data_IF_358726595618
#
_entry.id   IF_358726595618
#
_cell.length_a   1.000
_cell.length_b   1.000
_cell.length_c   1.000
_cell.angle_alpha   90.00
_cell.angle_beta   90.00
_cell.angle_gamma   90.00
#
_symmetry.space_group_name_H-M   'P 1'
#
loop_
_entity.id
_entity.type
_entity.pdbx_description
1 polymer ?
#
# COMPACT_ATOMS: atom_id res chain seq x y z
N UNK A 1 -11.79 20.63 8.71
CA UNK A 1 -10.85 21.40 8.48
C UNK A 1 -9.63 21.09 7.43
N UNK A 2 -9.29 21.66 6.16
CA UNK A 2 -8.50 21.49 5.59
C UNK A 2 -7.31 20.68 5.60
N UNK A 3 -6.45 20.69 6.79
CA UNK A 3 -5.84 20.02 7.62
C UNK A 3 -5.95 17.98 7.47
N UNK A 4 -6.83 17.82 7.64
CA UNK A 4 -7.24 16.55 8.18
C UNK A 4 -7.61 16.16 6.49
N UNK A 5 -8.34 16.86 5.94
CA UNK A 5 -8.71 16.26 4.60
C UNK A 5 -7.31 16.00 3.73
N UNK A 6 -6.10 16.90 3.72
CA UNK A 6 -4.74 16.60 3.14
C UNK A 6 -4.15 15.16 3.58
N UNK A 7 -4.18 15.04 4.88
CA UNK A 7 -3.91 14.07 6.12
C UNK A 7 -4.47 12.78 5.16
N UNK A 8 -5.58 12.87 5.03
CA UNK A 8 -6.65 11.43 4.55
C UNK A 8 -6.26 11.15 3.04
N UNK A 9 -6.36 12.15 2.05
CA UNK A 9 -5.86 12.33 0.68
C UNK A 9 -4.34 12.00 0.67
N UNK A 10 -3.37 11.83 1.67
CA UNK A 10 -2.17 11.15 1.54
C UNK A 10 -2.44 10.05 1.83
N UNK A 11 -2.83 9.46 3.13
CA UNK A 11 -2.95 8.34 3.39
C UNK A 11 -3.19 7.18 2.24
N UNK A 12 -4.51 7.73 1.59
CA UNK A 12 -5.03 7.06 0.62
C UNK A 12 -3.97 6.85 -0.45
N UNK A 13 -3.90 7.99 -0.72
CA UNK A 13 -2.53 8.25 -1.73
C UNK A 13 -1.25 7.09 -1.53
N UNK A 14 -1.05 7.01 -0.55
CA UNK A 14 0.63 5.96 0.07
C UNK A 14 -0.33 4.40 -0.04
N UNK A 15 -1.57 4.45 -0.05
CA UNK A 15 -2.11 2.86 0.26
C UNK A 15 -2.21 2.19 -1.46
N UNK A 16 -2.83 3.62 -1.94
CA UNK A 16 -2.80 3.37 -3.79
C UNK A 16 -1.52 3.35 -4.55
N UNK A 17 -0.41 3.91 -3.67
CA UNK A 17 0.95 3.56 -4.88
C UNK A 17 1.24 2.26 -4.46
N UNK A 18 1.09 1.85 -3.24
CA UNK A 18 1.67 0.31 -2.81
C UNK A 18 0.47 -0.71 -3.57
N UNK A 19 -0.66 -0.33 -3.66
CA UNK A 19 -2.01 -1.16 -4.03
C UNK A 19 -1.41 -1.82 -5.75
N UNK A 20 -1.08 -0.68 -6.54
CA UNK A 20 -0.43 -0.56 -7.98
C UNK A 20 0.66 -1.16 -7.85
N UNK A 21 1.92 -1.07 -7.34
CA UNK A 21 3.22 -2.12 -7.59
C UNK A 21 2.69 -3.30 -6.99
N UNK A 22 1.83 -3.63 -6.35
CA UNK A 22 1.65 -5.23 -5.92
C UNK A 22 0.76 -5.75 -7.14
N UNK A 23 -0.44 -5.14 -8.02
CA UNK A 23 -0.68 -5.54 -9.49
C UNK A 23 0.01 -5.41 -10.28
N UNK A 24 0.95 -4.96 -9.98
CA UNK A 24 1.94 -4.92 -11.19
C UNK A 24 2.98 -6.29 -10.78
N UNK A 25 3.40 -6.51 -9.71
CA UNK A 25 4.13 -7.73 -9.43
C UNK A 25 3.49 -8.92 -9.29
N UNK A 26 2.06 -9.16 -9.05
CA UNK A 26 1.30 -10.10 -8.68
C UNK A 26 0.79 -10.52 -10.49
N UNK A 27 0.77 -9.77 -11.33
CA UNK A 27 0.02 -9.72 -12.81
C UNK A 27 1.73 -10.31 -13.55
N UNK A 28 2.99 -10.22 -13.19
CA UNK A 28 4.13 -10.53 -13.93
C UNK A 28 4.49 -11.85 -12.91
N UNK A 29 3.21 -12.77 -12.05
CA UNK A 29 3.74 -14.20 -11.76
C UNK A 29 4.47 -14.00 -10.78
N UNK A 30 5.53 -12.48 -10.10
CA UNK A 30 6.63 -12.54 -9.22
C UNK A 30 6.22 -13.30 -7.48
N UNK A 31 6.14 -14.32 -7.69
CA UNK A 31 5.76 -15.53 -6.15
C UNK A 31 7.10 -15.68 -5.81
N UNK A 32 6.54 -15.45 -4.49
CA UNK A 32 7.46 -16.55 -3.49
C UNK A 32 7.41 -18.06 -3.81
N UNK A 33 8.86 -18.86 -3.90
CA UNK A 33 8.64 -20.21 -4.02
C UNK A 33 8.57 -20.57 -2.64
N UNK A 34 7.60 -21.99 -2.73
CA UNK A 34 6.94 -22.15 -1.73
C UNK A 34 5.28 -22.40 -1.16
N UNK A 35 5.32 -22.64 0.02
CA UNK A 35 3.76 -22.47 0.74
C UNK A 35 3.47 -21.27 1.65
N UNK A 36 2.04 -20.50 0.93
CA UNK A 36 1.73 -19.97 1.85
C UNK A 36 0.87 -20.75 3.61
N UNK A 37 0.24 -21.70 3.62
CA UNK A 37 -0.35 -22.09 4.37
C UNK A 37 0.27 -23.61 4.26
N UNK A 38 1.26 -24.34 5.14
CA UNK A 38 1.72 -25.46 4.88
C UNK A 38 0.80 -26.68 5.96
N UNK A 39 -0.14 -25.76 6.33
CA UNK A 39 -1.55 -26.74 6.96
C UNK A 39 -2.61 -26.62 6.11
N UNK A 40 -2.93 -26.02 5.38
CA UNK A 40 -3.50 -26.53 4.09
C UNK A 40 -3.66 -26.40 2.71
N UNK A 41 -2.09 -26.54 2.59
CA UNK A 41 -1.23 -27.16 1.66
C UNK A 41 -1.54 -26.43 0.44
N UNK A 42 -1.83 -24.65 0.35
CA UNK A 42 -1.95 -23.57 -0.25
C UNK A 42 -0.54 -23.34 -0.37
N UNK A 43 -0.12 -23.40 -1.82
CA UNK A 43 1.16 -22.50 -2.49
C UNK A 43 0.71 -20.79 -2.81
N UNK A 44 2.02 -19.80 -2.98
CA UNK A 44 1.88 -18.67 -3.27
C UNK A 44 1.82 -18.30 -4.68
N UNK A 45 1.90 -19.59 -5.58
CA UNK A 45 1.84 -19.70 -6.93
C UNK A 45 0.08 -20.13 -7.27
N UNK A 46 -0.33 -20.84 -6.43
CA UNK A 46 -1.76 -20.88 -6.35
C UNK A 46 -2.69 -20.00 -6.04
N UNK A 47 -2.29 -18.54 -6.21
CA UNK A 47 -3.03 -17.43 -5.50
C UNK A 47 -3.59 -16.97 -7.03
N UNK A 48 -4.37 -16.15 -7.34
CA UNK A 48 -5.23 -15.56 -7.94
C UNK A 48 -4.30 -13.94 -7.88
N UNK A 49 -3.85 -13.39 -9.20
CA UNK A 49 -3.27 -12.08 -9.05
C UNK A 49 -4.42 -10.62 -9.10
N UNK A 50 -5.44 -11.19 -9.24
CA UNK A 50 -6.32 -10.05 -9.02
C UNK A 50 -6.97 -9.73 -7.89
N UNK A 51 -8.46 -9.55 -7.99
CA UNK A 51 -8.98 -9.33 -6.95
C UNK A 51 -9.27 -10.61 -5.79
N UNK A 52 -9.87 -11.46 -6.86
CA UNK A 52 -9.85 -12.65 -5.96
C UNK A 52 -9.14 -13.45 -5.17
N UNK A 53 -7.74 -12.94 -5.55
CA UNK A 53 -6.19 -13.26 -4.89
C UNK A 53 -7.25 -13.32 -2.83
N UNK A 54 -6.89 -11.93 -2.89
CA UNK A 54 -7.30 -11.37 -1.60
C UNK A 54 -8.75 -12.85 -0.69
N UNK A 55 -9.38 -13.21 -1.48
CA UNK A 55 -10.48 -14.25 -0.89
C UNK A 55 -10.05 -15.76 -0.77
N UNK A 56 -8.62 -16.06 -1.25
CA UNK A 56 -8.01 -17.19 -1.69
C UNK A 56 -7.04 -17.22 -0.01
N UNK A 57 -6.49 -16.16 0.64
CA UNK A 57 -5.72 -16.13 1.55
C UNK A 57 -6.93 -16.81 2.99
N UNK A 58 -5.90 -17.55 3.89
CA UNK A 58 -6.76 -17.94 4.52
C UNK A 58 -6.66 -17.06 5.49
N UNK A 59 -8.08 -17.52 6.33
CA UNK A 59 -8.36 -16.19 7.77
C UNK A 59 -7.15 -15.99 8.76
N UNK A 60 -7.08 -16.73 8.87
CA UNK A 60 -5.56 -17.04 10.04
C UNK A 60 -4.90 -15.71 9.44
N UNK A 61 -4.31 -15.68 8.12
CA UNK A 61 -3.65 -14.91 7.65
C UNK A 61 -4.10 -13.49 7.61
N UNK A 62 -5.09 -13.50 6.90
CA UNK A 62 -5.80 -11.95 7.29
C UNK A 62 -5.54 -11.08 8.34
N UNK A 63 -6.07 -12.34 9.11
CA UNK A 63 -6.78 -11.84 10.39
C UNK A 63 -5.47 -11.01 11.52
N UNK A 64 -3.76 -11.73 10.87
CA UNK A 64 -2.28 -11.58 11.23
C UNK A 64 -2.48 -9.70 10.72
N UNK A 65 -2.71 -9.67 9.26
CA UNK A 65 -2.64 -8.45 8.95
C UNK A 65 -3.02 -7.41 9.23
N UNK A 66 -4.32 -7.91 9.61
CA UNK A 66 -5.64 -6.64 10.28
C UNK A 66 -4.66 -6.56 11.40
N UNK A 67 -4.48 -7.38 12.30
CA UNK A 67 -3.74 -6.90 13.91
C UNK A 67 -2.48 -6.06 14.01
N UNK A 68 -1.73 -6.68 13.05
CA UNK A 68 -0.27 -6.14 12.96
C UNK A 68 -0.47 -4.39 12.26
N UNK A 69 -1.41 -4.40 11.17
CA UNK A 69 -1.51 -2.95 10.83
C UNK A 69 -2.18 -2.08 11.59
N UNK A 70 -3.20 -2.55 12.15
CA UNK A 70 -4.30 -1.55 13.19
C UNK A 70 -3.37 -1.32 14.59
N UNK A 71 -2.34 -2.35 15.00
CA UNK A 71 -1.31 -2.02 16.04
C UNK A 71 -0.55 -1.14 15.28
N UNK A 72 0.29 -1.18 14.42
CA UNK A 72 0.93 -0.34 13.75
C UNK A 72 0.40 1.21 13.36
N UNK A 73 -0.85 1.28 13.09
CA UNK A 73 -1.62 2.28 12.80
C UNK A 73 -1.94 3.20 14.56
N UNK A 74 -1.88 2.83 15.32
CA UNK A 74 -2.25 3.15 16.69
C UNK A 74 -0.74 3.38 17.48
N UNK A 75 -0.32 2.81 17.27
CA UNK A 75 1.39 3.05 18.25
C UNK A 75 2.21 3.89 17.71
N UNK A 76 2.75 3.52 16.49
CA UNK A 76 4.29 3.52 15.58
C UNK A 76 3.57 4.62 15.27
N UNK A 77 2.41 4.37 14.08
CA UNK A 77 2.36 5.91 13.39
C UNK A 77 0.80 5.69 13.19
N UNK A 78 1.04 6.51 14.62
CA UNK A 78 -0.81 7.18 14.87
C UNK A 78 -1.20 8.09 13.72
N UNK A 79 -2.44 7.30 12.91
CA UNK A 79 -3.53 8.52 12.33
C UNK A 79 -3.91 9.11 12.64
N UNK A 80 -4.07 9.86 14.08
CA UNK A 80 -3.98 10.83 14.43
C UNK A 80 -2.97 11.61 14.13
N UNK A 81 -2.26 11.60 13.61
CA UNK A 81 -0.83 12.44 13.25
C UNK A 81 -0.77 13.11 11.55
N UNK A 82 -1.76 14.24 11.84
CA UNK A 82 -2.35 15.13 10.33
C UNK A 82 -0.97 15.59 9.69
N UNK A 83 -0.28 15.49 10.39
CA UNK A 83 1.54 16.24 9.92
C UNK A 83 1.89 14.69 8.51
N UNK A 84 1.64 13.58 9.33
CA UNK A 84 2.14 12.25 8.33
C UNK A 84 3.51 12.94 7.52
N UNK A 85 4.21 12.79 8.80
CA UNK A 85 5.66 12.88 8.72
C UNK A 85 6.03 12.15 10.31
N UNK A 86 6.16 10.52 9.81
CA UNK A 86 6.36 9.75 10.63
C UNK A 86 8.02 9.32 11.22
N UNK A 87 8.96 10.29 11.12
CA UNK A 87 10.25 10.70 11.70
C UNK A 87 11.35 9.22 11.00
N UNK A 88 10.63 8.66 10.10
CA UNK A 88 11.48 7.81 8.95
C UNK A 88 12.33 8.18 8.15
N UNK A 89 13.93 8.07 8.63
CA UNK A 89 14.57 8.76 7.47
C UNK A 89 15.46 7.33 6.95
N UNK A 90 15.48 7.54 5.41
CA UNK A 90 16.53 6.80 4.40
C UNK A 90 17.70 7.45 4.30
N UNK A 91 18.45 7.72 4.93
CA UNK A 91 20.01 8.36 4.30
C UNK A 91 19.63 9.23 3.66
N UNK A 92 20.07 10.09 2.63
CA UNK A 92 20.43 11.00 1.70
C UNK A 92 19.00 10.99 0.99
N UNK A 93 18.16 10.13 0.98
CA UNK A 93 17.00 9.81 -0.20
C UNK A 93 15.83 10.73 0.31
N UNK A 94 15.66 11.00 1.77
CA UNK A 94 14.75 12.17 2.82
C UNK A 94 15.49 12.80 3.76
N UNK A 95 16.62 13.10 3.86
CA UNK A 95 16.83 13.74 4.47
C UNK A 95 16.42 15.61 4.27
N UNK A 96 15.50 15.77 4.46
CA UNK A 96 14.97 17.34 4.73
C UNK A 96 15.70 18.53 5.37
N UNK A 97 16.47 18.02 6.46
CA UNK A 97 16.66 18.75 7.27
C UNK A 97 18.00 19.18 6.40
N UNK A 98 18.79 18.72 5.98
CA UNK A 98 19.85 19.07 5.06
C UNK A 98 19.85 19.69 3.75
N UNK A 99 18.53 19.32 3.21
CA UNK A 99 18.46 20.11 1.77
C UNK A 99 16.71 20.94 1.79
N UNK A 100 16.30 21.56 2.28
CA UNK A 100 14.84 22.17 2.28
C UNK A 100 14.18 22.55 0.88
N UNK A 101 14.88 22.72 -0.06
CA UNK A 101 14.88 22.98 -1.40
C UNK A 101 13.68 21.26 -1.79
N UNK A 102 14.71 19.95 -1.37
CA UNK A 102 14.42 18.82 -1.84
C UNK A 102 12.53 18.84 -1.27
N UNK A 103 12.67 19.38 0.17
CA UNK A 103 11.28 18.95 0.77
C UNK A 103 10.00 18.86 0.05
N UNK A 104 9.68 20.40 -0.50
CA UNK A 104 8.66 21.11 -1.30
C UNK A 104 8.36 19.91 -2.74
N UNK A 105 9.37 19.66 -3.17
CA UNK A 105 9.14 18.63 -4.54
C UNK A 105 9.65 17.56 -4.42
N UNK A 106 9.09 16.99 -3.13
CA UNK A 106 9.50 15.40 -2.91
C UNK A 106 8.16 15.32 -2.00
N UNK A 107 7.10 16.25 -1.59
CA UNK A 107 6.20 16.13 -1.16
C UNK A 107 5.38 16.43 -2.19
N UNK A 108 5.46 16.95 -3.21
CA UNK A 108 4.81 17.67 -4.04
C UNK A 108 4.52 16.04 -5.45
N UNK A 109 5.72 15.53 -5.56
CA UNK A 109 5.65 14.39 -5.71
C UNK A 109 5.24 13.28 -5.66
N UNK A 110 4.96 12.97 -3.99
CA UNK A 110 3.89 12.22 -3.26
C UNK A 110 2.52 12.42 -3.53
N UNK A 111 2.37 13.58 -3.52
CA UNK A 111 0.62 13.75 -3.52
C UNK A 111 0.66 13.51 -5.04
N UNK A 112 1.03 14.25 -6.13
CA UNK A 112 0.98 14.24 -7.34
C UNK A 112 0.90 12.31 -7.86
N UNK A 113 2.11 11.71 -7.44
CA UNK A 113 1.80 10.14 -7.37
C UNK A 113 1.03 9.09 -6.78
N UNK A 114 0.46 9.65 -5.59
CA UNK A 114 -0.76 9.09 -4.85
C UNK A 114 -1.99 9.67 -5.57
N UNK A 115 -2.40 10.86 -6.05
CA UNK A 115 -3.48 10.79 -6.94
C UNK A 115 -3.33 9.95 -8.06
N UNK A 116 -2.51 9.94 -8.97
CA UNK A 116 -2.64 8.79 -10.13
C UNK A 116 -2.77 7.85 -10.05
N UNK A 117 -1.81 7.08 -8.64
CA UNK A 117 -1.97 5.86 -8.03
C UNK A 117 -3.56 5.33 -7.90
N UNK A 118 -4.05 6.27 -7.39
CA UNK A 118 -5.50 6.19 -6.17
C UNK A 118 -6.56 6.09 -7.84
N UNK A 119 -6.35 6.71 -9.24
CA UNK A 119 -7.50 6.82 -10.29
C UNK A 119 -7.13 5.49 -10.81
N UNK A 120 -6.14 4.99 -10.98
CA UNK A 120 -4.97 3.96 -11.87
C UNK A 120 -5.60 2.77 -10.90
N UNK A 121 -5.51 2.81 -9.46
CA UNK A 121 -6.37 1.44 -8.98
C UNK A 121 -7.38 1.48 -8.96
N UNK A 122 -8.53 2.16 -8.82
CA UNK A 122 -9.55 2.60 -9.47
C UNK A 122 -9.97 1.47 -10.62
N UNK A 123 -9.38 2.34 -11.69
CA UNK A 123 -9.07 1.91 -12.87
C UNK A 123 -9.43 0.16 -13.02
N UNK A 124 -7.81 -0.31 -12.86
CA UNK A 124 -7.89 -1.42 -12.38
C UNK A 124 -8.54 -2.21 -11.89
N UNK A 125 -9.75 -2.21 -10.87
CA UNK A 125 -10.64 -3.01 -10.14
C UNK A 125 -11.63 -3.04 -11.08
N UNK A 126 -12.11 -1.75 -11.35
CA UNK A 126 -13.22 -1.76 -12.23
C UNK A 126 -13.00 -2.59 -13.63
N UNK A 127 -11.72 -2.32 -14.15
CA UNK A 127 -11.30 -3.49 -14.88
C UNK A 127 -11.76 -5.30 -15.02
N UNK A 128 -10.57 -4.86 -13.96
CA UNK A 128 -10.85 -6.89 -13.13
C UNK A 128 -12.00 -7.43 -12.93
N UNK A 129 -13.09 -6.23 -12.71
CA UNK A 129 -14.39 -6.76 -12.11
C UNK A 129 -15.55 -6.45 -13.64
N UNK A 130 -15.09 -5.97 -14.32
CA UNK A 130 -16.02 -6.05 -16.21
C UNK A 130 -15.42 -6.80 -17.26
N UNK A 131 -13.85 -7.45 -17.15
CA UNK A 131 -13.48 -8.53 -18.21
C UNK A 131 -13.54 -9.72 -17.71
N UNK A 132 -13.47 -9.60 -16.26
CA UNK A 132 -13.10 -11.09 -14.93
C UNK A 132 -11.68 -10.91 -15.20
N UNK A 133 -11.20 -11.54 -14.33
CA UNK A 133 -9.46 -11.80 -13.73
C UNK A 133 -9.02 -12.53 -15.00
#
# INVERSE_FOLDING_TARGET
TFTRYRAIERKHGRIAMMAMLGTFVHNNKWTFDGYLSPSEGVKFSDIDSGISGLFQVPTAGLAQIIFFCGFVELTWWPASQLDGDYGVRLGNINNWEEEPAKYFRQKNAELNNGRAAMMATAGTFTHEVVTGP
#
